data_IF_827577362481
#
_entry.id   IF_827577362481
#
_cell.length_a   1.000
_cell.length_b   1.000
_cell.length_c   1.000
_cell.angle_alpha   90.00
_cell.angle_beta   90.00
_cell.angle_gamma   90.00
#
_symmetry.space_group_name_H-M   'P 1'
#
loop_
_entity.id
_entity.type
_entity.pdbx_description
1 polymer ?
#
# COMPACT_ATOMS: atom_id res chain seq x y z
N UNK A 1 -23.04 51.18 22.79
CA UNK A 1 -22.70 51.92 22.86
C UNK A 1 -21.37 52.16 22.40
N UNK A 2 -21.37 52.90 21.32
CA UNK A 2 -20.81 54.12 20.13
C UNK A 2 -19.57 53.59 19.33
N UNK A 3 -19.52 53.56 18.54
CA UNK A 3 -19.43 54.55 17.28
C UNK A 3 -17.74 54.21 17.03
N UNK A 4 -17.11 54.09 15.74
CA UNK A 4 -17.25 53.98 14.47
C UNK A 4 -15.68 55.17 14.27
N UNK A 5 -14.87 55.25 13.17
CA UNK A 5 -15.05 55.66 11.79
C UNK A 5 -13.93 55.33 11.08
N UNK A 6 -14.07 55.34 9.96
CA UNK A 6 -13.40 54.93 8.73
C UNK A 6 -12.66 56.00 8.57
N UNK A 7 -11.36 55.84 7.81
CA UNK A 7 -10.32 57.02 6.82
C UNK A 7 -9.77 56.08 5.08
N UNK A 8 -11.18 56.49 4.17
CA UNK A 8 -9.74 56.32 3.06
C UNK A 8 -9.24 57.60 2.70
N UNK A 9 -8.15 57.09 1.97
CA UNK A 9 -7.11 58.62 0.88
C UNK A 9 -6.91 57.69 0.04
N UNK A 10 -7.72 58.38 -1.23
CA UNK A 10 -7.15 58.52 -2.52
C UNK A 10 -6.49 59.36 -2.80
N UNK A 11 -5.28 58.94 -3.98
CA UNK A 11 -4.19 59.77 -4.60
C UNK A 11 -3.26 58.93 -5.63
N UNK A 12 -4.07 58.99 -6.83
CA UNK A 12 -3.72 60.02 -8.01
C UNK A 12 -2.63 60.14 -8.73
N UNK A 13 -2.90 59.53 -10.26
CA UNK A 13 -1.51 58.78 -11.59
C UNK A 13 -0.76 60.05 -11.92
N UNK A 14 0.42 60.10 -12.11
CA UNK A 14 0.93 60.85 -13.43
C UNK A 14 1.33 59.99 -14.01
N UNK A 15 1.46 59.90 -15.64
CA UNK A 15 1.49 59.23 -16.68
C UNK A 15 2.49 60.21 -17.10
N UNK A 16 3.79 59.35 -17.56
CA UNK A 16 5.41 60.15 -18.71
C UNK A 16 5.25 58.94 -19.39
N UNK A 17 4.98 59.66 -20.73
CA UNK A 17 5.51 58.64 -21.82
C UNK A 17 7.04 58.80 -22.56
N UNK A 18 7.41 57.62 -22.94
CA UNK A 18 9.10 58.03 -23.24
C UNK A 18 9.01 56.60 -24.48
N UNK A 19 8.77 57.21 -25.29
CA UNK A 19 9.82 56.09 -26.55
C UNK A 19 11.03 55.93 -26.78
N UNK A 20 11.59 54.38 -26.79
CA UNK A 20 12.90 54.78 -27.06
C UNK A 20 13.26 53.46 -27.88
N UNK A 21 13.13 52.61 -29.37
CA UNK A 21 13.44 51.28 -29.52
C UNK A 21 14.57 50.80 -29.55
N UNK A 22 15.19 49.68 -29.07
CA UNK A 22 16.44 49.23 -30.13
C UNK A 22 16.01 47.82 -29.38
N UNK A 23 16.26 46.57 -30.27
CA UNK A 23 16.53 45.65 -30.41
C UNK A 23 16.60 44.20 -29.25
N UNK A 24 15.28 43.29 -29.16
CA UNK A 24 15.42 42.55 -28.40
C UNK A 24 15.70 41.05 -28.86
N UNK A 25 16.78 40.69 -28.50
CA UNK A 25 16.82 39.35 -28.61
C UNK A 25 16.01 38.48 -27.40
N UNK A 26 15.03 37.63 -28.05
CA UNK A 26 14.02 37.15 -27.30
C UNK A 26 14.88 35.99 -26.60
N UNK A 27 14.82 35.97 -25.41
CA UNK A 27 14.83 34.61 -24.77
C UNK A 27 13.40 34.38 -24.03
N UNK A 28 12.81 33.27 -24.68
CA UNK A 28 11.93 32.85 -24.46
C UNK A 28 11.81 32.32 -22.70
N UNK A 29 11.17 33.51 -21.87
CA UNK A 29 10.82 33.42 -20.83
C UNK A 29 9.97 31.86 -20.67
N UNK A 30 10.64 30.76 -20.00
CA UNK A 30 10.26 29.71 -19.30
C UNK A 30 8.93 30.35 -18.02
N UNK A 31 7.90 30.26 -18.92
CA UNK A 31 7.08 30.73 -17.74
C UNK A 31 6.75 29.70 -17.10
N UNK A 32 6.66 29.36 -15.87
CA UNK A 32 6.47 28.37 -14.77
C UNK A 32 4.86 28.10 -15.10
N UNK A 33 4.72 27.33 -15.59
CA UNK A 33 2.69 27.20 -15.78
C UNK A 33 2.31 26.68 -14.07
N UNK A 34 1.29 27.72 -14.13
CA UNK A 34 0.65 27.76 -12.82
C UNK A 34 -0.38 26.52 -12.39
N UNK A 35 -0.27 26.09 -11.27
CA UNK A 35 -0.73 24.68 -10.62
C UNK A 35 -2.64 25.24 -10.28
N UNK A 36 -3.15 24.67 -11.66
CA UNK A 36 -4.55 24.90 -11.86
C UNK A 36 -5.29 23.44 -11.48
N UNK A 37 -4.80 22.43 -11.54
CA UNK A 37 -5.12 20.78 -11.38
C UNK A 37 -5.13 20.16 -10.14
N UNK A 38 -6.42 20.07 -9.31
CA UNK A 38 -6.47 19.20 -8.29
C UNK A 38 -6.80 18.19 -8.25
N UNK A 39 -5.91 16.98 -8.76
CA UNK A 39 -6.61 15.41 -8.63
C UNK A 39 -6.24 14.91 -6.94
N UNK A 40 -6.67 13.96 -6.96
CA UNK A 40 -7.11 13.55 -5.39
C UNK A 40 -6.69 11.91 -5.31
N UNK A 41 -6.49 11.45 -4.24
CA UNK A 41 -5.93 10.40 -3.70
C UNK A 41 -4.70 9.89 -5.12
N UNK A 42 -4.20 10.49 -4.99
CA UNK A 42 -2.06 10.37 -6.01
C UNK A 42 -1.95 9.86 -4.90
N UNK A 43 -1.39 8.69 -5.47
CA UNK A 43 -0.54 7.57 -5.03
C UNK A 43 0.01 6.70 -5.92
N UNK A 44 1.70 6.65 -5.56
CA UNK A 44 2.57 5.58 -6.21
C UNK A 44 2.11 4.27 -5.96
N UNK A 45 2.74 3.38 -6.32
CA UNK A 45 2.03 1.90 -6.38
C UNK A 45 3.50 1.29 -7.02
N UNK A 46 4.04 0.35 -6.41
CA UNK A 46 4.90 -0.63 -6.67
C UNK A 46 5.16 -1.47 -8.03
N UNK A 47 5.71 -0.93 -9.21
CA UNK A 47 6.55 -1.87 -10.00
C UNK A 47 6.79 -3.32 -9.49
N UNK A 48 6.91 -4.03 -10.48
CA UNK A 48 7.47 -5.81 -10.37
C UNK A 48 8.88 -5.06 -10.22
N UNK A 49 9.61 -4.15 -10.85
CA UNK A 49 11.25 -3.76 -10.86
C UNK A 49 11.46 -2.04 -10.31
N UNK A 50 11.08 -2.11 -9.02
CA UNK A 50 11.22 -0.60 -8.35
C UNK A 50 12.42 0.26 -8.49
N UNK A 51 13.74 -0.64 -9.12
CA UNK A 51 14.90 0.28 -10.02
C UNK A 51 14.73 0.73 -11.05
N UNK A 52 13.62 0.57 -12.14
CA UNK A 52 13.46 1.06 -13.21
C UNK A 52 11.71 1.47 -13.46
N UNK A 53 11.33 1.11 -12.63
CA UNK A 53 9.63 1.50 -12.48
C UNK A 53 8.18 2.15 -11.66
N UNK A 54 7.81 2.45 -12.11
CA UNK A 54 7.14 3.29 -10.99
C UNK A 54 5.18 3.39 -11.89
N UNK A 55 4.31 3.05 -10.82
CA UNK A 55 2.86 3.31 -11.35
C UNK A 55 2.43 4.22 -10.49
N UNK A 56 2.10 5.21 -11.28
CA UNK A 56 1.34 6.18 -11.04
C UNK A 56 -0.13 6.47 -10.65
N UNK A 57 -1.19 6.58 -10.00
CA UNK A 57 -2.36 6.33 -10.06
C UNK A 57 -2.63 8.36 -9.44
N UNK A 58 -4.17 8.53 -9.99
CA UNK A 58 -5.07 9.68 -9.23
C UNK A 58 -6.14 9.67 -9.54
N UNK A 59 -7.13 10.32 -9.35
CA UNK A 59 -8.81 10.15 -8.92
C UNK A 59 -9.48 11.88 -9.81
N UNK A 60 -9.94 11.80 -10.43
CA UNK A 60 -10.69 13.14 -10.88
C UNK A 60 -12.04 13.08 -11.01
N UNK A 61 -13.15 14.17 -10.95
CA UNK A 61 -14.60 14.06 -11.07
C UNK A 61 -14.53 14.06 -12.39
N UNK A 62 -14.02 14.24 -13.17
CA UNK A 62 -14.18 14.18 -14.59
C UNK A 62 -13.17 13.21 -15.46
N UNK A 63 -13.44 12.68 -16.87
CA UNK A 63 -13.03 11.10 -17.67
C UNK A 63 -12.46 12.44 -18.58
N UNK A 64 -12.08 13.29 -18.66
CA UNK A 64 -11.08 13.86 -19.94
C UNK A 64 -9.93 12.77 -19.82
N UNK A 65 -9.23 12.80 -21.07
CA UNK A 65 -8.12 12.88 -21.42
C UNK A 65 -6.52 13.21 -20.32
N UNK A 66 -5.83 12.43 -19.69
CA UNK A 66 -5.06 13.01 -19.09
C UNK A 66 -4.09 12.41 -19.79
N UNK A 67 -2.40 12.88 -18.98
CA UNK A 67 -0.98 12.72 -18.98
C UNK A 67 -0.24 12.61 -17.83
N UNK A 68 0.46 12.08 -17.43
CA UNK A 68 1.72 12.29 -16.23
C UNK A 68 2.74 12.72 -16.93
N UNK A 69 3.44 13.84 -16.43
CA UNK A 69 4.82 14.33 -17.05
C UNK A 69 5.67 14.04 -15.47
N UNK A 70 6.64 13.73 -16.26
CA UNK A 70 8.09 13.23 -15.12
C UNK A 70 9.39 13.81 -15.41
N UNK A 71 10.09 13.80 -14.84
CA UNK A 71 11.53 14.42 -14.43
C UNK A 71 12.22 14.19 -13.38
N UNK A 72 13.91 13.99 -14.40
CA UNK A 72 14.51 14.10 -12.90
C UNK A 72 14.62 15.09 -11.79
N UNK A 73 14.98 15.16 -10.64
CA UNK A 73 14.68 16.21 -9.93
C UNK A 73 15.18 17.72 -9.85
N UNK A 74 15.27 18.61 -10.16
CA UNK A 74 16.02 19.56 -10.72
C UNK A 74 15.59 20.20 -11.98
N UNK A 75 15.80 19.12 -13.04
CA UNK A 75 15.69 18.65 -14.97
C UNK A 75 14.97 19.74 -15.26
N UNK A 76 14.93 20.59 -16.64
CA UNK A 76 14.12 21.03 -17.37
C UNK A 76 13.50 19.90 -18.64
N UNK A 77 14.24 18.60 -18.47
CA UNK A 77 13.96 18.14 -19.48
C UNK A 77 12.54 17.12 -19.10
N UNK A 78 11.45 17.64 -19.05
CA UNK A 78 9.64 16.79 -18.94
C UNK A 78 9.60 16.01 -19.91
N UNK A 79 9.39 14.75 -19.89
CA UNK A 79 8.57 13.82 -20.16
C UNK A 79 7.41 13.75 -20.15
N UNK A 80 6.62 13.18 -20.96
CA UNK A 80 5.32 12.37 -20.82
C UNK A 80 4.92 11.47 -20.93
N UNK A 81 3.60 10.97 -19.87
CA UNK A 81 3.20 9.49 -20.77
C UNK A 81 1.27 9.59 -20.27
N UNK A 82 0.86 8.83 -21.35
CA UNK A 82 -0.64 9.23 -21.25
C UNK A 82 -1.22 8.18 -20.35
N UNK A 83 -2.00 8.62 -19.66
CA UNK A 83 -2.88 7.70 -18.65
C UNK A 83 -4.17 7.06 -18.91
N UNK A 84 -4.33 5.81 -18.35
CA UNK A 84 -5.50 5.35 -18.75
C UNK A 84 -6.54 5.37 -17.66
N UNK A 85 -7.55 5.61 -18.05
CA UNK A 85 -9.12 5.57 -17.20
C UNK A 85 -10.24 4.47 -16.83
N UNK A 86 -10.31 4.68 -15.79
CA UNK A 86 -11.46 3.77 -15.50
C UNK A 86 -12.43 4.58 -14.75
N UNK A 87 -13.76 4.21 -14.89
CA UNK A 87 -14.47 4.63 -14.27
C UNK A 87 -15.24 4.44 -13.07
N UNK A 88 -15.49 4.78 -11.95
CA UNK A 88 -15.58 4.63 -10.95
C UNK A 88 -17.13 5.01 -10.19
N UNK A 89 -17.86 3.81 -10.18
CA UNK A 89 -19.40 4.59 -9.28
C UNK A 89 -19.05 4.89 -7.75
N UNK A 90 -19.60 5.76 -7.76
CA UNK A 90 -19.45 6.48 -5.97
C UNK A 90 -21.13 5.55 -5.98
N UNK A 91 -21.42 5.94 -4.23
CA UNK A 91 -22.37 5.40 -3.47
C UNK A 91 -22.33 6.30 -2.10
N UNK A 92 -23.45 6.22 -1.61
CA UNK A 92 -23.96 6.80 -0.29
C UNK A 92 -23.67 8.34 -0.32
N UNK A 93 -24.20 8.81 -1.58
CA UNK A 93 -23.43 10.47 -1.16
C UNK A 93 -22.37 10.64 -1.97
N UNK A 94 -21.37 9.58 -2.45
CA UNK A 94 -19.99 10.24 -2.94
C UNK A 94 -20.60 9.86 -4.49
N UNK A 95 -19.70 11.07 -5.16
CA UNK A 95 -19.94 11.34 -6.54
C UNK A 95 -19.63 9.99 -7.42
N UNK A 96 -19.42 9.87 -8.76
CA UNK A 96 -18.87 9.01 -9.42
C UNK A 96 -17.45 9.88 -9.87
N UNK A 97 -16.01 9.57 -10.12
CA UNK A 97 -15.67 9.40 -10.29
C UNK A 97 -14.79 8.47 -11.54
N UNK A 98 -13.26 8.93 -11.81
CA UNK A 98 -12.27 8.63 -12.77
C UNK A 98 -11.22 8.27 -12.27
N UNK A 99 -10.38 6.82 -12.07
CA UNK A 99 -9.18 6.55 -11.61
C UNK A 99 -8.50 6.33 -12.64
N UNK A 100 -7.12 7.18 -12.78
CA UNK A 100 -6.03 7.02 -13.67
C UNK A 100 -5.17 6.77 -13.26
N UNK A 101 -4.39 6.17 -14.52
CA UNK A 101 -3.16 5.27 -13.95
C UNK A 101 -2.27 5.46 -15.35
N UNK A 102 -0.95 5.85 -14.85
CA UNK A 102 0.25 5.89 -15.74
C UNK A 102 1.37 5.35 -15.12
N UNK A 103 1.72 4.17 -15.85
CA UNK A 103 2.91 3.56 -15.69
C UNK A 103 4.05 4.00 -16.52
N UNK A 104 5.06 4.33 -15.36
CA UNK A 104 6.73 4.55 -15.88
C UNK A 104 7.73 3.62 -16.44
N UNK A 105 8.18 3.50 -17.26
CA UNK A 105 9.53 2.59 -16.98
C UNK A 105 10.37 3.13 -17.87
N UNK A 106 11.46 2.06 -17.64
CA UNK A 106 12.89 2.61 -17.98
C UNK A 106 13.52 4.05 -16.89
N UNK A 107 12.70 4.03 -15.83
CA UNK A 107 13.72 5.14 -14.87
C UNK A 107 15.04 4.44 -14.54
N UNK A 108 15.93 5.64 -14.23
CA UNK A 108 17.29 5.53 -13.53
C UNK A 108 17.17 4.62 -12.47
N UNK A 109 17.61 3.40 -12.11
CA UNK A 109 18.24 3.16 -10.54
C UNK A 109 18.58 4.18 -9.91
N UNK A 110 18.41 4.11 -8.20
CA UNK A 110 18.75 5.42 -7.54
C UNK A 110 19.10 6.74 -7.86
N UNK A 111 17.39 6.67 -8.33
CA UNK A 111 17.82 8.13 -9.12
C UNK A 111 16.49 9.05 -8.51
N UNK A 112 16.49 10.32 -8.03
CA UNK A 112 15.40 11.06 -7.80
C UNK A 112 14.93 12.01 -8.60
N UNK A 113 13.15 11.49 -8.68
CA UNK A 113 12.33 12.11 -10.02
C UNK A 113 11.58 12.82 -9.18
N UNK A 114 10.34 13.70 -10.24
CA UNK A 114 9.37 15.04 -9.84
C UNK A 114 8.50 14.11 -10.90
N UNK A 115 7.43 13.76 -10.62
CA UNK A 115 6.28 13.88 -11.38
C UNK A 115 4.66 14.70 -11.32
N UNK A 116 3.99 14.64 -12.07
CA UNK A 116 3.07 15.68 -11.82
C UNK A 116 1.96 15.52 -13.02
N UNK A 117 0.51 15.68 -12.31
CA UNK A 117 -0.56 15.38 -13.49
C UNK A 117 -0.70 16.24 -14.86
N UNK A 118 -1.29 16.02 -15.85
CA UNK A 118 -1.66 17.03 -16.97
C UNK A 118 -3.09 16.52 -17.28
N UNK A 119 -3.58 18.01 -17.70
CA UNK A 119 -5.34 17.73 -18.51
C UNK A 119 -5.01 18.93 -19.71
N UNK A 120 -4.94 19.20 -20.45
CA UNK A 120 -4.38 19.97 -21.52
C UNK A 120 -3.67 20.97 -20.86
N UNK A 121 -3.97 22.12 -20.20
CA UNK A 121 -3.44 23.09 -20.21
C UNK A 121 -2.94 23.57 -18.88
N UNK A 122 -3.92 22.43 -17.52
CA UNK A 122 -3.84 22.32 -16.68
C UNK A 122 -2.75 21.18 -15.90
N UNK A 123 -2.56 21.54 -15.00
CA UNK A 123 -1.14 20.70 -14.22
C UNK A 123 -1.66 20.65 -12.82
N UNK A 124 -1.41 20.22 -12.15
CA UNK A 124 -1.06 19.53 -10.55
C UNK A 124 0.38 19.83 -10.26
N UNK A 125 0.68 20.61 -8.61
CA UNK A 125 2.01 20.49 -8.21
C UNK A 125 2.73 19.19 -8.26
N UNK A 126 4.41 19.52 -8.60
CA UNK A 126 5.16 18.23 -8.53
C UNK A 126 4.96 17.70 -7.16
N UNK A 127 5.14 16.39 -6.91
CA UNK A 127 5.45 15.21 -6.26
C UNK A 127 6.74 14.52 -6.49
N UNK A 128 7.32 14.13 -5.54
CA UNK A 128 8.56 13.31 -5.51
C UNK A 128 8.31 12.17 -5.88
N UNK A 129 9.12 11.59 -6.86
CA UNK A 129 9.51 9.94 -6.70
C UNK A 129 11.12 9.39 -6.91
N UNK A 130 11.30 8.63 -6.08
CA UNK A 130 12.29 7.63 -5.88
C UNK A 130 12.36 6.56 -6.04
N UNK A 131 13.50 6.00 -7.04
CA UNK A 131 13.67 4.81 -7.23
C UNK A 131 14.32 3.77 -6.49
N UNK A 132 14.28 2.78 -6.51
CA UNK A 132 15.05 1.87 -5.96
C UNK A 132 16.95 1.76 -6.68
N UNK A 133 17.49 1.70 -4.85
CA UNK A 133 18.99 2.18 -5.39
C UNK A 133 19.68 0.80 -4.99
N UNK A 134 19.14 -0.56 -4.51
CA UNK A 134 19.12 -1.53 -4.65
C UNK A 134 19.99 -2.25 -3.37
N UNK A 135 19.98 -0.98 -2.22
CA UNK A 135 20.86 -0.95 -1.30
C UNK A 135 19.70 -1.66 -0.01
N UNK A 136 20.20 -1.05 1.21
CA UNK A 136 19.61 -1.54 2.49
C UNK A 136 18.61 -0.87 2.42
N UNK A 137 16.99 -0.66 2.64
CA UNK A 137 15.89 -0.26 2.86
C UNK A 137 15.05 -0.61 4.17
N UNK A 138 14.21 0.07 4.38
CA UNK A 138 13.13 0.21 5.59
C UNK A 138 11.61 0.61 4.51
N UNK A 139 10.68 -0.19 5.26
CA UNK A 139 9.02 0.03 4.43
C UNK A 139 8.52 -0.05 6.14
N UNK A 140 7.37 0.96 5.86
CA UNK A 140 6.15 0.87 6.67
C UNK A 140 5.23 -0.60 6.37
N UNK A 141 4.81 -1.03 7.32
CA UNK A 141 4.25 -2.63 7.43
C UNK A 141 2.77 -2.23 8.43
N UNK A 142 1.66 -2.03 7.44
CA UNK A 142 0.20 -2.16 8.58
C UNK A 142 -0.67 -3.14 8.08
N UNK A 143 -1.86 -3.66 8.82
CA UNK A 143 -2.93 -4.77 8.54
C UNK A 143 -3.84 -4.15 8.68
N UNK A 144 -5.26 -4.61 8.27
CA UNK A 144 -6.15 -4.40 9.29
C UNK A 144 -7.31 -3.21 9.60
N UNK A 145 -6.31 -2.07 8.77
CA UNK A 145 -7.22 -0.59 8.82
C UNK A 145 -8.73 -0.03 8.99
N UNK A 146 -9.19 -1.30 8.47
CA UNK A 146 -10.81 -1.35 8.98
C UNK A 146 -11.25 -0.93 9.44
N UNK A 147 -12.24 0.58 10.20
CA UNK A 147 -12.91 1.48 10.94
C UNK A 147 -13.88 1.76 10.76
N UNK A 148 -14.57 1.95 12.08
CA UNK A 148 -15.60 2.67 12.11
C UNK A 148 -15.78 4.01 11.60
N UNK A 149 -14.78 5.24 12.17
CA UNK A 149 -14.77 6.51 11.83
C UNK A 149 -13.29 6.84 11.16
N UNK A 150 -12.27 5.98 11.37
CA UNK A 150 -10.88 6.10 10.78
C UNK A 150 -10.16 6.58 11.91
N UNK A 151 -10.57 7.40 12.95
CA UNK A 151 -9.63 8.14 13.93
C UNK A 151 -8.40 7.66 14.12
N UNK A 152 -8.75 6.49 14.50
CA UNK A 152 -7.85 5.51 15.20
C UNK A 152 -6.54 5.31 14.37
N UNK A 153 -7.48 4.93 13.16
CA UNK A 153 -5.92 4.48 11.75
C UNK A 153 -5.51 5.46 11.95
N UNK A 154 -6.08 7.25 11.34
CA UNK A 154 -5.52 7.79 10.81
C UNK A 154 -3.95 8.45 11.77
N UNK A 155 -4.45 8.25 13.35
CA UNK A 155 -3.37 8.56 14.15
C UNK A 155 -2.67 8.05 13.76
N UNK A 156 -2.77 6.24 14.00
CA UNK A 156 -1.35 5.13 13.73
C UNK A 156 -0.75 5.60 12.73
N UNK A 157 -0.80 5.46 11.60
CA UNK A 157 -0.56 5.90 10.23
C UNK A 157 0.29 7.11 10.51
N UNK A 158 -0.04 8.37 10.88
CA UNK A 158 0.32 10.07 10.95
C UNK A 158 1.86 9.19 11.91
N UNK A 159 1.56 8.86 12.98
CA UNK A 159 2.57 9.16 13.84
C UNK A 159 3.47 7.80 13.39
N UNK A 160 3.48 6.58 12.86
CA UNK A 160 4.03 5.45 11.67
C UNK A 160 5.20 6.34 11.21
N UNK A 161 4.36 7.10 10.02
CA UNK A 161 5.00 7.54 9.00
C UNK A 161 6.10 8.97 9.39
N UNK A 162 5.91 9.77 10.75
CA UNK A 162 6.67 10.62 10.60
C UNK A 162 7.93 10.05 11.48
N UNK A 163 7.57 9.35 12.08
CA UNK A 163 8.27 8.23 12.95
C UNK A 163 9.61 7.67 12.05
N UNK A 164 9.46 7.47 10.55
CA UNK A 164 9.75 6.73 9.48
C UNK A 164 10.00 7.30 8.68
N UNK A 165 10.42 8.68 8.57
CA UNK A 165 10.88 9.56 7.07
C UNK A 165 11.02 8.71 5.96
N UNK A 166 12.45 7.97 6.44
CA UNK A 166 13.10 7.58 5.44
C UNK A 166 12.38 5.92 4.50
N UNK A 167 11.66 5.63 5.14
CA UNK A 167 10.83 4.46 4.66
C UNK A 167 10.90 4.76 3.67
N UNK A 168 11.20 3.96 2.13
CA UNK A 168 11.20 3.56 1.23
C UNK A 168 10.30 3.24 0.70
N UNK A 169 9.09 2.46 0.84
CA UNK A 169 7.50 2.21 0.56
C UNK A 169 6.59 1.79 1.89
N UNK A 170 5.39 1.60 1.65
CA UNK A 170 4.51 1.26 2.56
C UNK A 170 3.71 0.05 1.72
N UNK A 171 3.70 -1.05 3.06
CA UNK A 171 2.86 -2.49 2.69
C UNK A 171 1.60 -2.09 3.29
N UNK A 172 0.41 -2.48 3.16
CA UNK A 172 -0.94 -2.45 3.88
C UNK A 172 -1.24 -4.44 3.49
N UNK A 173 -1.42 -5.16 4.63
CA UNK A 173 -1.94 -6.46 4.24
C UNK A 173 -3.40 -7.04 4.00
N UNK A 174 -4.32 -5.94 3.76
CA UNK A 174 -5.65 -6.23 3.35
C UNK A 174 -6.51 -6.12 4.36
N UNK A 175 -7.79 -5.81 4.54
CA UNK A 175 -8.74 -5.64 5.23
C UNK A 175 -8.38 -4.31 5.23
N UNK A 176 -7.93 -3.17 4.42
CA UNK A 176 -8.06 -2.03 4.23
C UNK A 176 -9.61 -1.13 5.12
N UNK A 177 -10.30 -2.04 3.97
CA UNK A 177 -11.59 -0.79 4.59
C UNK A 177 -12.66 -2.06 5.27
N UNK A 178 -13.72 -2.03 5.89
CA UNK A 178 -14.45 -2.71 6.62
C UNK A 178 -15.96 -3.37 5.70
N UNK A 179 -15.73 -2.52 4.31
CA UNK A 179 -16.55 -3.04 3.46
C UNK A 179 -16.40 -2.56 2.08
N UNK A 180 -15.98 -3.70 1.45
CA UNK A 180 -14.91 -3.29 -0.04
C UNK A 180 -15.83 -2.49 -0.88
N UNK A 181 -17.24 -2.29 -1.00
CA UNK A 181 -18.09 -1.67 -2.13
C UNK A 181 -18.40 -0.28 -1.43
N UNK A 182 -18.05 0.30 0.00
CA UNK A 182 -17.98 1.64 0.64
C UNK A 182 -17.10 2.36 0.12
N UNK A 183 -17.01 3.18 -0.91
CA UNK A 183 -16.78 4.31 -1.13
C UNK A 183 -16.29 5.57 -0.21
N UNK A 184 -17.06 5.34 0.58
CA UNK A 184 -16.42 6.67 1.37
C UNK A 184 -15.49 6.06 2.85
N UNK A 185 -15.28 4.76 3.11
CA UNK A 185 -14.65 4.40 3.87
C UNK A 185 -12.98 4.53 2.78
N UNK A 186 -13.01 4.00 1.41
CA UNK A 186 -11.75 4.15 0.37
C UNK A 186 -11.40 5.48 0.74
N UNK A 187 -12.03 6.47 0.70
CA UNK A 187 -11.75 8.06 0.70
C UNK A 187 -11.41 8.47 1.77
N UNK A 188 -11.53 7.99 3.47
CA UNK A 188 -11.14 7.87 4.44
C UNK A 188 -9.99 7.10 4.68
N UNK A 189 -9.56 6.15 4.04
CA UNK A 189 -8.37 5.73 3.84
C UNK A 189 -7.36 6.60 2.95
N UNK A 190 -7.71 6.92 1.91
CA UNK A 190 -6.71 7.47 0.94
C UNK A 190 -6.42 8.94 1.88
N UNK A 191 -7.55 9.66 1.79
CA UNK A 191 -7.17 10.49 2.88
C UNK A 191 -6.20 10.37 4.29
N UNK A 192 -6.22 9.58 4.92
CA UNK A 192 -5.29 9.34 5.73
C UNK A 192 -3.52 9.34 5.54
N UNK A 193 -3.56 8.89 3.86
CA UNK A 193 -2.33 7.75 3.40
C UNK A 193 -1.44 8.92 2.84
N UNK A 194 -2.21 9.88 2.23
CA UNK A 194 -2.34 10.61 1.19
C UNK A 194 -1.04 11.52 1.12
N UNK A 195 -0.56 11.80 2.37
CA UNK A 195 0.65 12.76 2.07
C UNK A 195 1.83 11.91 2.60
N UNK A 196 1.84 10.78 2.13
CA UNK A 196 3.12 9.60 2.11
C UNK A 196 2.74 8.70 0.56
N UNK A 197 1.67 8.07 0.32
CA UNK A 197 1.34 7.18 -0.90
C UNK A 197 1.54 8.45 -2.14
N UNK A 198 1.59 9.76 -2.40
CA UNK A 198 2.10 10.49 -3.37
C UNK A 198 3.41 10.57 -3.04
N UNK A 199 4.80 10.38 -2.05
CA UNK A 199 5.58 10.39 -2.05
C UNK A 199 6.77 8.80 -2.23
N UNK A 200 6.21 7.93 -1.85
CA UNK A 200 6.68 6.58 -1.54
C UNK A 200 5.69 5.77 -2.13
N UNK A 201 5.67 4.83 -2.55
CA UNK A 201 4.67 3.78 -3.51
C UNK A 201 3.94 2.64 -2.34
N UNK A 202 2.79 2.30 -2.48
CA UNK A 202 2.09 1.37 -1.54
C UNK A 202 1.98 -0.25 -2.66
N UNK A 203 2.20 -1.05 -1.57
CA UNK A 203 2.28 -2.81 -1.98
C UNK A 203 1.20 -3.13 -1.47
N UNK A 204 -0.08 -3.36 -1.64
CA UNK A 204 -1.04 -3.45 -1.04
C UNK A 204 -1.57 -5.17 -1.35
N UNK A 205 -2.09 -6.00 -0.21
CA UNK A 205 -2.45 -7.54 -0.79
C UNK A 205 -3.96 -6.74 0.00
N UNK A 206 -5.32 -7.72 -1.00
CA UNK A 206 -6.35 -7.89 -0.96
C UNK A 206 -6.72 -8.72 0.66
N UNK A 207 -7.78 -7.90 1.23
CA UNK A 207 -8.31 -9.05 2.60
C UNK A 207 -9.86 -9.04 2.37
N UNK A 208 -10.37 -9.98 3.12
CA UNK A 208 -11.58 -10.73 2.66
C UNK A 208 -12.57 -9.16 2.54
N UNK A 209 -12.21 -8.47 3.63
CA UNK A 209 -13.45 -7.21 3.55
C UNK A 209 -13.54 -6.18 2.89
N UNK A 210 -12.47 -6.25 1.67
CA UNK A 210 -12.36 -5.76 0.07
C UNK A 210 -13.76 -6.28 -0.85
N UNK A 211 -14.22 -8.60 -0.38
CA UNK A 211 -14.90 -9.26 -1.14
C UNK A 211 -16.01 -8.86 -0.68
N UNK A 212 -16.61 -8.03 0.65
CA UNK A 212 -17.65 -7.32 0.76
C UNK A 212 -18.95 -6.56 0.38
N UNK A 213 -20.22 -6.98 -0.06
CA UNK A 213 -20.99 -5.77 -0.53
C UNK A 213 -21.47 -5.26 0.44
N UNK A 214 -22.42 -3.93 -0.12
CA UNK A 214 -23.14 -3.18 1.48
C UNK A 214 -23.63 -3.62 2.21
N UNK A 215 -24.46 -5.01 1.80
CA UNK A 215 -25.38 -5.52 2.45
C UNK A 215 -24.35 -7.03 3.04
N UNK A 216 -23.55 -7.02 3.08
CA UNK A 216 -22.26 -7.66 3.75
C UNK A 216 -22.73 -9.43 3.07
N UNK A 217 -22.57 -9.31 1.83
CA UNK A 217 -22.27 -10.71 0.66
C UNK A 217 -21.14 -10.95 -0.11
N UNK A 218 -20.62 -11.99 -0.10
CA UNK A 218 -19.93 -12.01 -1.18
C UNK A 218 -19.71 -11.20 -2.12
N UNK A 219 -19.07 -10.86 -2.71
CA UNK A 219 -18.56 -10.47 -4.54
C UNK A 219 -17.21 -9.96 -4.43
N UNK A 220 -16.95 -9.55 -6.09
CA UNK A 220 -15.81 -9.64 -6.28
C UNK A 220 -15.20 -8.24 -5.45
N UNK A 221 -13.64 -8.17 -5.35
CA UNK A 221 -13.12 -6.30 -4.91
C UNK A 221 -13.35 -5.84 -5.75
N UNK A 222 -14.09 -5.67 -6.62
CA UNK A 222 -13.58 -4.94 -8.03
C UNK A 222 -13.37 -2.53 -7.32
N UNK A 223 -14.03 -2.45 -6.11
CA UNK A 223 -13.22 -0.93 -6.04
C UNK A 223 -11.76 -1.00 -5.71
N UNK A 224 -11.41 -2.17 -4.76
CA UNK A 224 -9.91 -2.86 -4.81
C UNK A 224 -8.83 -3.07 -5.67
N UNK A 225 -9.39 -3.42 -6.63
CA UNK A 225 -9.17 -3.94 -8.26
C UNK A 225 -9.33 -3.14 -9.34
N UNK A 226 -9.60 -1.82 -9.20
CA UNK A 226 -9.68 -0.43 -9.91
C UNK A 226 -9.12 0.82 -8.80
N UNK A 227 -8.79 0.68 -7.54
CA UNK A 227 -8.10 1.66 -6.70
C UNK A 227 -6.73 1.34 -7.13
N UNK A 228 -6.46 0.23 -7.42
CA UNK A 228 -4.46 -0.77 -7.10
C UNK A 228 -4.78 -0.82 -8.58
N UNK A 229 -3.79 -0.73 -9.39
CA UNK A 229 -3.01 -0.87 -10.44
C UNK A 229 -1.23 -1.50 -10.25
N UNK A 230 -1.67 -3.23 -9.98
CA UNK A 230 -0.50 -3.35 -9.27
C UNK A 230 0.47 -4.38 -10.61
N UNK A 231 1.67 -4.71 -10.59
CA UNK A 231 2.37 -5.45 -11.29
C UNK A 231 1.80 -6.28 -12.22
N UNK A 232 1.48 -6.76 -13.34
CA UNK A 232 1.23 -7.67 -14.17
C UNK A 232 2.48 -8.43 -14.82
N UNK A 233 2.97 -9.26 -13.78
CA UNK A 233 3.51 -10.64 -13.57
C UNK A 233 2.90 -12.04 -12.87
N UNK A 234 1.04 -11.90 -12.74
CA UNK A 234 0.39 -13.11 -12.54
C UNK A 234 -0.19 -13.29 -13.58
N UNK A 235 -1.30 -13.97 -13.36
CA UNK A 235 -2.19 -14.34 -14.96
C UNK A 235 -3.36 -12.99 -15.27
N UNK A 236 -2.96 -12.59 -16.91
CA UNK A 236 -3.99 -11.57 -17.06
C UNK A 236 -5.32 -11.43 -16.63
N UNK A 237 -5.84 -12.43 -16.40
CA UNK A 237 -7.50 -12.83 -15.83
C UNK A 237 -7.40 -12.30 -14.69
N UNK A 238 -6.01 -12.77 -13.90
CA UNK A 238 -6.23 -12.41 -12.23
C UNK A 238 -5.55 -11.26 -11.69
N UNK A 239 -5.40 -10.24 -13.26
CA UNK A 239 -4.77 -8.78 -12.65
C UNK A 239 -5.35 -8.43 -11.86
N UNK A 240 -4.41 -7.87 -10.83
CA UNK A 240 -4.17 -7.02 -9.55
C UNK A 240 -4.98 -8.01 -8.46
N UNK A 241 -4.98 -9.36 -8.40
CA UNK A 241 -5.62 -9.92 -7.26
C UNK A 241 -4.23 -10.50 -6.59
N UNK A 242 -3.26 -11.31 -7.33
CA UNK A 242 -1.90 -11.47 -6.64
C UNK A 242 -0.79 -11.15 -7.51
N UNK A 243 0.29 -10.75 -6.83
CA UNK A 243 1.48 -10.12 -7.76
C UNK A 243 2.81 -10.37 -7.22
N UNK A 244 4.02 -9.78 -7.44
CA UNK A 244 5.25 -10.26 -6.87
C UNK A 244 6.02 -8.65 -7.54
N UNK A 245 7.07 -8.12 -6.46
CA UNK A 245 7.42 -7.44 -6.29
C UNK A 245 8.94 -7.35 -6.06
N UNK A 246 10.08 -6.36 -6.95
CA UNK A 246 11.65 -6.53 -5.79
C UNK A 246 11.48 -5.01 -4.99
N UNK A 247 12.42 -5.14 -4.23
CA UNK A 247 13.07 -4.08 -3.83
C UNK A 247 14.05 -4.84 -2.66
N UNK A 248 15.62 -3.66 -3.46
CA UNK A 248 16.60 -3.86 -2.92
C UNK A 248 17.32 -5.55 -3.10
N UNK A 249 17.61 -6.55 -2.32
CA UNK A 249 17.85 -7.99 -2.78
C UNK A 249 16.54 -8.61 -2.10
N UNK A 250 15.13 -8.14 -2.03
CA UNK A 250 14.06 -8.46 -1.04
C UNK A 250 13.30 -9.22 -2.49
N UNK A 251 12.45 -10.37 -3.00
CA UNK A 251 11.39 -10.12 -3.29
C UNK A 251 10.30 -10.81 -2.70
N UNK A 252 9.23 -10.46 -2.66
CA UNK A 252 8.07 -9.84 -2.36
C UNK A 252 6.70 -10.28 -3.18
N UNK A 253 6.61 -11.48 -2.69
CA UNK A 253 5.22 -12.46 -3.50
C UNK A 253 4.09 -11.84 -2.57
N UNK A 254 2.83 -11.24 -3.04
CA UNK A 254 1.58 -11.34 -2.29
C UNK A 254 0.98 -11.67 -2.69
N UNK A 255 0.11 -12.39 -2.17
CA UNK A 255 -0.90 -13.14 -2.28
C UNK A 255 -2.15 -12.77 -2.16
N UNK A 256 -3.55 -13.10 -2.81
CA UNK A 256 -4.78 -13.16 -2.64
C UNK A 256 -5.20 -14.30 -1.91
N UNK A 257 -5.82 -14.53 -0.42
CA UNK A 257 -6.42 -15.41 0.15
C UNK A 257 -7.83 -14.91 0.26
N UNK A 258 -8.36 -14.65 -0.21
CA UNK A 258 -10.01 -14.47 -0.45
C UNK A 258 -10.57 -15.61 -1.42
N UNK A 259 -10.31 -16.58 -1.34
CA UNK A 259 -10.44 -17.93 -1.63
C UNK A 259 -11.69 -18.03 -1.69
N UNK A 260 -12.15 -18.15 -0.56
CA UNK A 260 -13.78 -18.41 -0.30
C UNK A 260 -14.88 -17.31 -0.85
N UNK A 261 -14.38 -16.09 -0.91
CA UNK A 261 -15.20 -15.14 -1.16
C UNK A 261 -15.59 -14.55 -2.42
N UNK A 262 -14.46 -15.10 -3.28
CA UNK A 262 -14.09 -14.89 -4.50
C UNK A 262 -14.28 -16.30 -5.42
N UNK A 263 -14.72 -17.09 -5.15
CA UNK A 263 -15.35 -18.81 -5.78
C UNK A 263 -15.81 -18.98 -6.62
N UNK A 264 -17.03 -17.98 -6.10
CA UNK A 264 -18.34 -18.03 -7.83
C UNK A 264 -17.77 -17.18 -8.76
N UNK A 265 -16.92 -16.38 -8.67
CA UNK A 265 -16.96 -15.51 -9.83
C UNK A 265 -15.43 -15.88 -10.49
N UNK A 266 -14.28 -16.26 -9.52
CA UNK A 266 -13.15 -16.56 -10.42
C UNK A 266 -12.67 -18.21 -9.82
N UNK A 267 -13.38 -19.32 -9.54
CA UNK A 267 -13.00 -20.56 -9.50
C UNK A 267 -11.68 -21.48 -9.14
N UNK A 268 -10.89 -20.87 -9.92
CA UNK A 268 -9.78 -21.42 -10.07
C UNK A 268 -8.83 -20.23 -10.08
N UNK A 269 -8.94 -19.51 -9.44
CA UNK A 269 -8.31 -17.80 -8.54
C UNK A 269 -6.58 -18.86 -7.97
N UNK A 270 -7.47 -20.02 -6.74
CA UNK A 270 -6.45 -20.81 -5.93
C UNK A 270 -5.65 -21.42 -6.68
N UNK A 271 -6.01 -22.53 -7.67
CA UNK A 271 -4.91 -23.31 -8.19
C UNK A 271 -4.04 -22.65 -9.24
N UNK A 272 -4.37 -21.45 -10.09
CA UNK A 272 -3.11 -20.60 -10.95
C UNK A 272 -2.67 -20.14 -9.65
N UNK A 273 -3.04 -19.10 -8.58
CA UNK A 273 -2.13 -18.60 -7.63
C UNK A 273 -0.92 -19.35 -7.18
N UNK A 274 -1.50 -20.58 -6.49
CA UNK A 274 -0.27 -21.65 -5.87
C UNK A 274 0.52 -22.10 -7.04
N UNK A 275 -0.06 -22.29 -8.44
CA UNK A 275 1.28 -22.58 -9.52
C UNK A 275 1.72 -21.49 -10.02
N UNK A 276 1.72 -20.13 -9.50
CA UNK A 276 2.29 -18.72 -10.14
C UNK A 276 3.34 -18.81 -8.95
N UNK A 277 2.62 -18.75 -7.46
CA UNK A 277 4.29 -18.81 -6.79
C UNK A 277 4.89 -19.78 -6.61
N UNK A 278 4.56 -20.84 -7.20
CA UNK A 278 5.74 -21.74 -6.73
C UNK A 278 6.71 -21.32 -7.86
N UNK A 279 6.28 -20.87 -8.79
CA UNK A 279 7.09 -20.78 -10.13
C UNK A 279 7.88 -19.27 -10.27
N UNK A 280 7.01 -18.33 -9.57
CA UNK A 280 7.51 -17.31 -9.29
C UNK A 280 8.49 -17.11 -7.87
N UNK A 281 8.29 -17.35 -6.94
CA UNK A 281 9.68 -17.61 -5.82
C UNK A 281 10.64 -18.30 -6.39
N UNK A 282 10.59 -19.09 -6.69
CA UNK A 282 11.59 -20.19 -7.73
C UNK A 282 12.94 -19.06 -8.14
N UNK A 283 11.90 -18.69 -9.50
CA UNK A 283 12.72 -18.03 -10.47
C UNK A 283 13.46 -16.89 -9.62
N UNK A 284 12.70 -16.32 -8.87
CA UNK A 284 14.05 -15.46 -8.31
C UNK A 284 15.17 -15.40 -7.72
N UNK A 285 15.94 -14.41 -8.17
CA UNK A 285 17.57 -14.73 -7.80
C UNK A 285 18.32 -13.88 -6.45
N UNK A 286 16.78 -13.19 -6.00
CA UNK A 286 16.97 -12.08 -4.79
C UNK A 286 17.55 -13.05 -3.24
N UNK A 287 18.08 -12.55 -2.90
CA UNK A 287 18.37 -13.15 -1.69
C UNK A 287 17.68 -13.59 -0.53
N UNK A 288 16.66 -13.03 -0.42
CA UNK A 288 15.50 -13.34 0.38
C UNK A 288 14.27 -12.80 -0.19
N UNK A 289 13.46 -13.95 0.07
CA UNK A 289 11.85 -14.49 -0.23
C UNK A 289 11.08 -13.90 0.83
N UNK A 290 10.07 -13.08 0.54
CA UNK A 290 9.29 -13.01 1.59
C UNK A 290 7.69 -12.66 1.02
N UNK A 291 7.13 -13.67 2.00
CA UNK A 291 5.29 -13.62 1.48
C UNK A 291 4.79 -12.73 2.17
N UNK A 292 3.87 -12.04 1.28
CA UNK A 292 2.51 -11.16 1.67
C UNK A 292 1.20 -11.97 1.53
N UNK A 293 0.46 -11.84 3.02
CA UNK A 293 -0.56 -12.60 2.59
C UNK A 293 -1.98 -12.26 3.91
N UNK A 294 -2.98 -11.88 3.65
CA UNK A 294 -3.82 -11.28 4.35
C UNK A 294 -4.52 -12.32 5.35
N UNK A 295 -5.10 -13.32 4.57
CA UNK A 295 -5.65 -15.06 5.44
C UNK A 295 -4.29 -15.28 6.45
N UNK A 296 -4.05 -15.68 7.80
CA UNK A 296 -3.26 -16.75 8.43
C UNK A 296 -2.90 -17.74 8.14
N UNK A 297 -1.86 -18.22 7.66
CA UNK A 297 -2.19 -20.26 7.40
C UNK A 297 -1.82 -20.93 8.98
N UNK A 298 -1.82 -20.38 9.74
CA UNK A 298 -2.74 -21.02 11.09
C UNK A 298 -3.64 -20.98 11.67
N UNK A 299 -4.18 -21.93 12.07
CA UNK A 299 -6.16 -21.68 12.07
C UNK A 299 -5.76 -22.01 13.95
N UNK A 300 -6.44 -20.88 14.62
CA UNK A 300 -6.57 -20.31 16.10
C UNK A 300 -7.81 -21.54 16.93
N UNK A 301 -7.97 -21.88 17.87
CA UNK A 301 -8.84 -22.04 18.66
C UNK A 301 -9.91 -20.95 19.44
N UNK A 302 -11.03 -20.84 19.95
CA UNK A 302 -11.36 -19.62 20.19
C UNK A 302 -11.14 -20.25 21.64
N UNK A 303 -10.70 -18.60 22.73
CA UNK A 303 -10.84 -18.67 23.93
C UNK A 303 -12.55 -18.66 24.70
N UNK A 304 -13.42 -18.23 24.16
CA UNK A 304 -14.58 -18.36 25.06
C UNK A 304 -15.21 -20.01 24.57
N UNK A 305 -15.56 -20.90 25.50
CA UNK A 305 -16.29 -22.26 25.34
C UNK A 305 -17.96 -21.94 24.90
N UNK A 306 -18.24 -20.84 24.96
CA UNK A 306 -19.56 -20.77 24.02
C UNK A 306 -19.56 -20.58 22.56
N UNK A 307 -18.57 -19.70 22.07
CA UNK A 307 -18.43 -20.03 21.09
C UNK A 307 -18.21 -21.09 19.98
N UNK A 308 -18.96 -21.69 18.72
CA UNK A 308 -18.63 -23.22 18.05
C UNK A 308 -17.27 -23.53 18.29
N UNK A 309 -16.95 -24.88 18.14
CA UNK A 309 -15.44 -25.60 18.81
C UNK A 309 -14.92 -25.37 17.53
N UNK A 310 -13.88 -24.68 17.82
CA UNK A 310 -12.73 -24.19 16.27
C UNK A 310 -11.59 -25.71 16.80
N UNK A 311 -10.95 -25.80 16.11
CA UNK A 311 -9.76 -27.09 16.96
C UNK A 311 -8.60 -25.79 16.37
N UNK A 312 -7.32 -26.50 17.22
CA UNK A 312 -6.02 -25.98 16.81
C UNK A 312 -5.68 -26.29 15.30
N UNK A 313 -4.85 -25.58 14.08
CA UNK A 313 -4.05 -26.35 13.51
C UNK A 313 -3.60 -25.10 12.40
N UNK A 314 -3.86 -25.63 11.20
CA UNK A 314 -3.51 -25.10 10.45
C UNK A 314 -4.66 -24.35 9.44
N UNK A 315 -5.13 -23.29 8.75
CA UNK A 315 -6.07 -22.92 7.82
C UNK A 315 -5.90 -23.76 6.69
N UNK A 316 -7.00 -23.48 5.36
CA UNK A 316 -6.90 -23.86 4.59
C UNK A 316 -5.62 -23.74 3.41
N UNK A 317 -6.13 -22.09 3.59
CA UNK A 317 -4.81 -21.39 2.97
C UNK A 317 -3.80 -21.94 3.64
N UNK A 318 -2.61 -22.20 4.98
CA UNK A 318 -1.92 -22.87 5.10
C UNK A 318 -1.19 -24.53 4.88
N UNK A 319 -2.33 -24.92 4.74
CA UNK A 319 -2.21 -26.64 4.44
C UNK A 319 -1.72 -26.83 2.82
N UNK A 320 -2.06 -25.41 2.05
CA UNK A 320 -1.68 -25.51 0.59
C UNK A 320 -0.58 -24.37 0.47
N UNK A 321 -0.64 -23.31 1.24
CA UNK A 321 0.89 -22.32 1.13
C UNK A 321 2.02 -22.71 1.44
N UNK A 322 2.14 -23.42 2.38
CA UNK A 322 3.07 -23.68 3.23
C UNK A 322 3.83 -24.65 2.61
N UNK A 323 3.61 -25.74 2.01
CA UNK A 323 4.47 -26.78 1.75
C UNK A 323 5.29 -26.26 0.47
N UNK A 324 4.66 -25.23 -0.17
CA UNK A 324 5.49 -24.16 -1.42
C UNK A 324 6.66 -23.35 -0.93
N UNK A 325 6.23 -22.59 0.16
CA UNK A 325 6.98 -22.11 1.01
C UNK A 325 8.05 -22.70 1.27
N UNK A 326 8.08 -23.75 1.99
CA UNK A 326 9.07 -24.72 2.83
C UNK A 326 10.46 -25.15 1.34
N UNK A 327 9.03 -25.48 0.46
CA UNK A 327 10.18 -26.26 -1.06
C UNK A 327 10.93 -25.12 -1.72
N UNK A 328 10.01 -23.95 -1.43
CA UNK A 328 10.85 -22.75 -2.65
C UNK A 328 12.02 -21.60 -2.14
N UNK A 329 11.99 -22.29 -0.55
CA UNK A 329 13.03 -21.59 0.62
C UNK A 329 12.40 -20.15 1.00
N UNK A 330 11.43 -19.63 1.13
CA UNK A 330 10.91 -18.72 1.46
C UNK A 330 11.47 -18.37 3.00
N UNK A 331 11.94 -16.94 3.01
CA UNK A 331 12.42 -16.56 4.58
C UNK A 331 11.71 -16.56 5.54
N UNK A 332 10.77 -15.28 5.28
CA UNK A 332 9.74 -14.86 5.90
C UNK A 332 8.12 -14.44 5.57
N UNK A 333 7.24 -15.25 5.85
CA UNK A 333 5.90 -14.83 6.04
C UNK A 333 5.27 -13.85 6.80
N UNK A 334 4.42 -12.71 6.24
CA UNK A 334 3.72 -11.94 6.53
C UNK A 334 2.34 -12.25 6.68
N UNK A 335 1.44 -12.17 8.06
CA UNK A 335 -0.24 -12.47 7.44
C UNK A 335 -0.90 -10.98 8.37
N UNK A 336 -2.31 -11.25 8.40
CA UNK A 336 -3.16 -10.49 9.14
C UNK A 336 -4.19 -11.17 9.55
N UNK A 337 -5.53 -10.63 9.16
CA UNK A 337 -6.86 -11.19 9.55
C UNK A 337 -7.27 -11.22 10.98
N UNK A 338 -6.56 -11.75 11.70
CA UNK A 338 -7.19 -12.45 13.00
C UNK A 338 -6.97 -10.90 14.04
N UNK A 339 -6.58 -10.37 13.43
CA UNK A 339 -6.41 -8.91 14.94
C UNK A 339 -5.47 -8.99 15.99
N UNK A 340 -4.65 -9.78 16.08
CA UNK A 340 -3.73 -10.20 16.70
C UNK A 340 -2.06 -10.14 16.51
N UNK A 341 -1.42 -9.95 17.38
CA UNK A 341 -0.10 -9.94 16.46
C UNK A 341 0.82 -11.04 17.43
N UNK A 342 1.31 -11.85 16.61
CA UNK A 342 2.04 -13.19 17.26
C UNK A 342 3.26 -13.22 16.47
N UNK A 343 4.21 -14.10 17.02
CA UNK A 343 5.35 -14.13 16.18
C UNK A 343 5.45 -15.54 16.62
N UNK A 344 5.87 -16.81 15.75
CA UNK A 344 5.56 -17.99 15.29
C UNK A 344 7.27 -18.73 15.47
N UNK A 345 8.50 -17.82 14.98
CA UNK A 345 9.39 -18.40 14.33
C UNK A 345 9.23 -19.20 13.74
N UNK A 346 10.46 -20.11 13.14
CA UNK A 346 10.52 -20.83 12.05
C UNK A 346 9.60 -22.21 12.15
N UNK A 347 8.87 -22.01 11.25
CA UNK A 347 7.94 -23.43 10.86
C UNK A 347 7.89 -24.62 10.01
N UNK A 348 8.61 -25.20 9.68
CA UNK A 348 9.01 -25.98 8.25
C UNK A 348 7.93 -27.31 8.67
N UNK A 349 7.75 -28.29 7.51
CA UNK A 349 6.77 -29.31 7.48
C UNK A 349 5.51 -29.65 8.46
N UNK A 350 5.03 -28.44 8.73
CA UNK A 350 3.84 -28.16 9.89
C UNK A 350 4.08 -28.12 11.35
N UNK A 351 5.69 -28.12 11.54
CA UNK A 351 6.32 -28.39 12.88
C UNK A 351 7.21 -27.12 13.23
N UNK A 352 7.16 -26.59 14.46
CA UNK A 352 8.06 -26.34 14.78
C UNK A 352 9.92 -26.60 14.47
N UNK A 353 10.41 -25.72 13.92
CA UNK A 353 12.19 -25.67 13.46
C UNK A 353 12.66 -24.57 13.46
N UNK A 354 14.11 -25.10 13.75
CA UNK A 354 14.83 -24.33 13.58
C UNK A 354 15.74 -23.69 12.22
N UNK A 355 15.05 -24.06 11.13
CA UNK A 355 15.08 -23.26 9.70
C UNK A 355 13.69 -23.35 8.89
N UNK A 356 14.26 -23.27 7.48
CA UNK A 356 12.75 -22.62 7.37
C UNK A 356 12.02 -21.18 7.18
N UNK A 357 10.52 -20.88 6.85
CA UNK A 357 10.01 -20.02 6.60
C UNK A 357 10.00 -18.91 8.12
N UNK A 358 9.88 -17.99 8.59
CA UNK A 358 9.62 -17.47 10.26
C UNK A 358 8.19 -16.72 9.54
N UNK A 359 7.08 -16.82 11.14
CA UNK A 359 5.97 -16.48 10.40
C UNK A 359 5.33 -16.08 11.31
N UNK A 360 5.04 -14.39 11.20
CA UNK A 360 4.58 -13.46 11.76
C UNK A 360 3.30 -12.72 11.52
N UNK A 361 2.01 -12.69 12.45
CA UNK A 361 1.16 -12.10 12.04
C UNK A 361 1.02 -11.21 12.92
N UNK A 362 0.69 -9.90 12.22
CA UNK A 362 0.49 -8.93 12.32
C UNK A 362 -0.67 -8.57 12.85
N UNK A 363 -0.85 -7.41 14.24
CA UNK A 363 -1.79 -6.72 14.51
C UNK A 363 -2.09 -5.60 13.61
N UNK A 364 -3.66 -5.31 14.22
CA UNK A 364 -4.62 -3.99 13.49
C UNK A 364 -4.27 -3.00 13.68
N UNK A 365 -4.32 -2.27 12.64
CA UNK A 365 -4.23 -0.84 12.74
C UNK A 365 -5.00 0.13 12.51
N UNK A 366 -6.94 -0.79 12.37
CA UNK A 366 -7.61 0.23 12.58
C UNK A 366 -8.58 -0.30 13.85
N UNK A 367 -10.05 0.05 14.64
CA UNK A 367 -10.58 -0.25 15.66
C UNK A 367 -11.40 -1.04 15.83
N UNK A 368 -11.45 -2.31 14.78
CA UNK A 368 -12.32 -3.83 14.76
C UNK A 368 -11.23 -4.33 15.58
N UNK A 369 -12.18 -4.83 17.06
CA UNK A 369 -11.26 -5.62 18.08
C UNK A 369 -11.86 -7.12 18.41
N UNK A 370 -11.00 -8.01 19.10
CA UNK A 370 -11.34 -9.02 19.12
C UNK A 370 -10.94 -9.40 20.55
N UNK A 371 -10.92 -8.73 21.63
CA UNK A 371 -10.20 -9.10 23.19
C UNK A 371 -10.22 -10.15 23.39
N UNK A 372 -9.23 -10.98 24.04
CA UNK A 372 -9.18 -12.52 24.20
C UNK A 372 -9.85 -13.53 23.78
N UNK A 373 -9.99 -13.52 21.83
CA UNK A 373 -10.77 -14.08 21.09
C UNK A 373 -9.69 -15.53 20.90
N UNK A 374 -8.79 -15.34 21.18
CA UNK A 374 -7.97 -16.75 20.62
C UNK A 374 -6.94 -17.05 21.76
N UNK A 375 -6.86 -18.93 21.57
CA UNK A 375 -6.30 -19.30 22.78
C UNK A 375 -4.72 -18.82 21.73
N UNK A 376 -3.86 -19.36 22.79
CA UNK A 376 -2.12 -19.26 22.90
C UNK A 376 -2.39 -20.32 21.85
N UNK A 377 -1.70 -20.74 20.49
CA UNK A 377 -1.50 -21.87 19.78
C UNK A 377 -0.07 -22.60 20.27
N UNK A 378 0.41 -23.45 19.85
CA UNK A 378 1.51 -24.51 20.56
C UNK A 378 2.75 -23.87 19.39
N UNK A 379 2.11 -23.11 18.33
CA UNK A 379 3.53 -22.87 17.53
C UNK A 379 3.65 -21.67 17.98
N UNK A 380 2.82 -20.68 18.61
CA UNK A 380 3.64 -19.32 19.36
C UNK A 380 4.71 -19.13 20.04
N UNK A 381 5.64 -18.41 19.64
CA UNK A 381 6.73 -18.12 20.42
C UNK A 381 6.47 -16.62 21.43
N UNK A 382 5.88 -15.97 20.44
CA UNK A 382 5.47 -14.65 21.11
C UNK A 382 3.94 -14.00 20.76
N UNK A 383 3.76 -13.76 22.03
CA UNK A 383 2.37 -13.29 21.95
C UNK A 383 2.20 -12.33 22.48
N UNK A 384 1.67 -10.94 21.58
CA UNK A 384 1.13 -9.84 22.14
C UNK A 384 0.37 -9.45 23.63
N UNK A 385 0.39 -9.00 24.14
CA UNK A 385 -0.38 -8.70 25.81
C UNK A 385 -1.63 -8.11 25.40
N UNK A 386 -2.70 -8.92 26.26
CA UNK A 386 -4.03 -8.43 26.17
C UNK A 386 -4.42 -7.38 27.21
N UNK A 387 -6.26 -6.27 27.05
CA UNK A 387 -5.84 -6.49 25.28
C UNK A 387 -4.87 -5.80 24.52
N UNK A 388 -4.90 -6.68 23.18
CA UNK A 388 -4.19 -5.81 22.10
C UNK A 388 -4.58 -4.51 21.83
N UNK A 389 -3.50 -3.77 21.43
CA UNK A 389 -4.22 -2.46 20.83
C UNK A 389 -3.45 -2.34 19.40
N UNK A 390 -3.63 -1.30 18.83
CA UNK A 390 -3.05 -0.76 17.86
C UNK A 390 -1.86 -1.14 17.35
N UNK A 391 -1.55 -1.20 16.67
CA UNK A 391 0.35 -1.44 16.54
C UNK A 391 0.40 -1.27 14.89
N UNK A 392 2.23 -0.64 14.45
CA UNK A 392 2.55 -0.76 12.98
C UNK A 392 3.62 -1.70 13.24
N UNK A 393 4.32 -1.78 12.03
CA UNK A 393 5.50 -2.94 11.87
C UNK A 393 6.25 -1.70 10.94
N UNK A 394 7.61 -1.75 11.46
CA UNK A 394 8.79 -1.34 10.25
C UNK A 394 9.32 -2.72 9.75
N UNK A 395 9.62 -2.95 8.46
CA UNK A 395 10.46 -3.83 7.99
C UNK A 395 12.29 -3.10 7.62
N UNK A 396 12.68 -4.03 7.78
CA UNK A 396 13.70 -3.33 7.22
C UNK A 396 15.17 -4.55 6.93
N UNK A 397 15.15 -4.48 5.62
CA UNK A 397 16.59 -5.41 4.96
C UNK A 397 17.25 -4.86 4.69
N UNK A 398 18.73 -5.60 5.25
CA UNK A 398 19.73 -5.43 4.14
C UNK A 398 20.89 -6.84 4.03
N UNK A 399 21.81 -7.04 3.67
CA UNK A 399 22.79 -7.78 3.29
C UNK A 399 22.67 -9.03 4.60
N UNK A 400 22.72 -8.74 5.18
CA UNK A 400 22.97 -10.05 6.57
C UNK A 400 21.46 -10.63 7.35
N UNK A 401 20.22 -9.50 7.33
CA UNK A 401 19.42 -10.05 8.05
C UNK A 401 18.20 -9.15 7.68
N UNK A 402 16.97 -9.42 8.10
CA UNK A 402 15.29 -9.21 7.78
C UNK A 402 15.14 -8.56 9.24
N UNK A 403 14.68 -7.46 9.51
CA UNK A 403 14.26 -7.39 10.52
C UNK A 403 12.69 -6.94 10.27
N UNK A 404 11.83 -7.43 11.31
CA UNK A 404 10.56 -6.59 11.67
C UNK A 404 10.67 -6.40 13.09
N UNK A 405 10.03 -5.38 13.41
CA UNK A 405 9.75 -4.53 14.37
C UNK A 405 8.38 -3.98 14.73
N UNK A 406 7.86 -4.67 15.77
CA UNK A 406 6.29 -3.94 15.99
C UNK A 406 6.32 -2.86 16.74
N UNK A 407 5.79 -2.05 16.87
CA UNK A 407 5.47 -1.09 17.51
C UNK A 407 4.11 -0.46 17.95
N UNK A 408 4.07 -0.09 19.71
CA UNK A 408 2.69 0.49 19.49
C UNK A 408 2.46 2.02 19.40
N UNK A 409 1.30 2.60 19.71
CA UNK A 409 1.32 3.76 18.55
C UNK A 409 1.53 5.02 19.42
N UNK A 410 2.41 5.13 20.96
CA UNK A 410 3.16 6.21 20.95
C UNK A 410 5.00 5.24 20.94
N UNK A 411 4.98 4.85 20.07
CA UNK A 411 6.61 4.24 19.31
C UNK A 411 7.45 3.50 20.12
N UNK A 412 6.61 2.94 21.20
CA UNK A 412 7.11 1.56 22.04
C UNK A 412 7.45 0.20 21.10
N UNK A 413 8.45 0.04 21.21
CA UNK A 413 8.79 -1.29 20.67
C UNK A 413 7.94 -2.47 21.37
N UNK A 414 7.63 -3.21 20.62
CA UNK A 414 5.83 -4.29 20.76
C UNK A 414 7.27 -5.53 20.76
N UNK A 415 7.37 -6.02 20.10
CA UNK A 415 8.52 -7.07 19.66
C UNK A 415 9.46 -6.75 18.51
N UNK A 416 10.45 -7.65 18.28
CA UNK A 416 11.31 -7.77 16.86
C UNK A 416 11.49 -9.47 16.80
N UNK A 417 11.34 -9.32 15.60
CA UNK A 417 11.96 -10.81 14.35
C UNK A 417 12.88 -10.28 14.01
N UNK A 418 13.74 -11.08 13.87
CA UNK A 418 15.08 -11.39 12.84
C UNK A 418 15.59 -12.63 12.53
N UNK A 419 15.36 -12.32 10.78
CA UNK A 419 15.38 -13.90 10.33
C UNK A 419 17.13 -13.56 9.27
N UNK A 420 18.32 -14.57 9.50
CA UNK A 420 19.26 -14.24 9.08
C UNK A 420 19.86 -15.58 8.30
N UNK A 421 20.67 -15.41 7.23
CA UNK A 421 21.59 -16.41 6.40
C UNK A 421 22.31 -16.90 7.01
N UNK A 422 22.57 -18.12 7.36
CA UNK A 422 24.30 -18.74 7.36
C UNK A 422 25.13 -18.48 6.34
#
# INVERSE_FOLDING_TARGET
>A
MKIAACVMALCAAVSIAGCSSSGSSGKAASGEVKETMRPYSVRQVVAADNEHGRTIMWQMTNGKEDSLEYRKAGSNDIRSVKAVSKELKGDKGVSDSFVYTARLDNLEKGTDYEYRTRQGNEVSKWYPLATDNGGKFKAIVTSDSQSSDYSDWEKLFKDAASRNPEAAFFIDLGDIVDNGQDEYQWQAWFKTVADTIDKIPVAPAVGNHEAYSLDWKETMPERYLTHFSLPKNGDDKLANHYYSFDWGDVHFTVLDTSLVEEKQWVPDLFEKEKAWAEKDITSSKKKWKVVLMHKDPLQYSFADPSRPAREEGFSDEGKEFMPIFDKTGVDLVLSAHLHTYRDRGHIYDFKRADHGPVYVILGLGGNVRYPGLWKRHALDEYVAPQPETDNYNVFEADDNQLVLSGYLPDGTLLHQTIVRKD
#
